data_IF_803970501892
#
_entry.id   IF_803970501892
#
_cell.length_a   1.000
_cell.length_b   1.000
_cell.length_c   1.000
_cell.angle_alpha   90.00
_cell.angle_beta   90.00
_cell.angle_gamma   90.00
#
_symmetry.space_group_name_H-M   'P 1'
#
loop_
_entity.id
_entity.type
_entity.pdbx_description
1 polymer ?
#
# COMPACT_ATOMS: atom_id res chain seq x y z
N UNK A 1 16.84 -20.18 3.32
CA UNK A 1 15.46 -19.94 4.15
C UNK A 1 14.85 -21.22 4.32
N UNK A 2 14.85 -21.57 5.52
CA UNK A 2 13.95 -22.83 5.86
C UNK A 2 12.41 -23.05 5.40
N UNK A 3 11.87 -24.12 5.24
CA UNK A 3 11.22 -24.36 4.99
C UNK A 3 10.09 -24.45 5.18
N UNK A 4 9.61 -24.17 7.03
CA UNK A 4 8.59 -23.79 7.55
C UNK A 4 8.67 -22.85 8.18
N UNK A 5 9.64 -21.70 7.36
CA UNK A 5 8.98 -20.10 7.69
C UNK A 5 8.29 -19.59 6.31
N UNK A 6 9.26 -20.16 5.20
CA UNK A 6 8.35 -20.17 3.75
C UNK A 6 6.78 -20.69 3.57
N UNK A 7 6.12 -21.56 4.70
CA UNK A 7 5.37 -22.14 4.62
C UNK A 7 4.72 -21.40 5.52
N UNK A 8 4.89 -20.68 6.20
CA UNK A 8 4.39 -19.85 7.48
C UNK A 8 3.83 -18.77 6.41
N UNK A 9 4.77 -17.61 5.84
CA UNK A 9 4.66 -16.41 5.19
C UNK A 9 3.81 -17.28 3.97
N UNK A 10 3.68 -18.63 3.62
CA UNK A 10 2.77 -18.94 2.99
C UNK A 10 1.61 -18.85 2.71
N UNK A 11 1.06 -19.10 4.16
CA UNK A 11 -0.02 -19.11 4.54
C UNK A 11 -1.17 -17.73 4.27
N UNK A 12 -2.24 -18.58 3.55
CA UNK A 12 -3.30 -18.00 2.54
C UNK A 12 -3.40 -17.39 0.97
N UNK A 13 -1.84 -18.13 0.73
CA UNK A 13 -2.08 -18.06 -0.50
C UNK A 13 -2.59 -19.47 -1.28
N UNK A 14 -3.36 -19.27 -2.59
CA UNK A 14 -4.43 -19.78 -3.08
C UNK A 14 -3.30 -20.93 -3.61
N UNK A 15 -4.09 -22.16 -4.06
CA UNK A 15 -3.67 -23.37 -4.90
C UNK A 15 -2.63 -24.12 -4.44
N UNK A 16 -1.86 -24.31 -4.89
CA UNK A 16 -0.21 -25.34 -4.46
C UNK A 16 0.40 -24.14 -4.13
N UNK A 17 0.56 -22.95 -3.85
CA UNK A 17 1.58 -21.88 -3.71
C UNK A 17 1.48 -22.14 -1.91
N UNK A 18 0.75 -22.49 -0.99
CA UNK A 18 0.96 -22.95 0.19
C UNK A 18 1.16 -24.31 1.11
N UNK A 19 1.08 -24.97 -0.05
CA UNK A 19 1.67 -26.79 0.37
C UNK A 19 2.93 -26.95 -0.67
N UNK A 20 3.41 -26.63 -1.76
CA UNK A 20 4.64 -26.70 -2.24
C UNK A 20 5.61 -25.91 -2.23
N UNK A 21 6.87 -26.08 -1.89
CA UNK A 21 7.66 -24.76 -1.25
C UNK A 21 8.04 -24.38 -2.75
N UNK A 22 9.03 -25.18 -3.70
CA UNK A 22 9.18 -24.32 -5.13
C UNK A 22 8.23 -23.32 -5.30
N UNK A 23 7.15 -23.62 -5.29
CA UNK A 23 5.92 -22.26 -5.93
C UNK A 23 6.08 -21.38 -4.73
N UNK A 24 6.32 -22.01 -3.35
CA UNK A 24 5.66 -20.88 -2.26
C UNK A 24 7.27 -20.02 -2.13
N UNK A 25 8.13 -20.20 -2.42
CA UNK A 25 9.21 -19.73 -2.28
C UNK A 25 9.26 -18.80 -3.56
N UNK A 26 9.03 -18.65 -4.55
CA UNK A 26 8.34 -18.00 -5.58
C UNK A 26 7.74 -16.66 -5.37
N UNK A 27 6.65 -17.30 -4.88
CA UNK A 27 5.41 -16.42 -4.71
C UNK A 27 5.62 -15.30 -3.48
N UNK A 28 6.22 -16.00 -2.21
CA UNK A 28 6.99 -15.22 -1.10
C UNK A 28 7.92 -14.49 -1.20
N UNK A 29 8.60 -14.54 -2.13
CA UNK A 29 10.10 -13.57 -2.77
C UNK A 29 9.33 -12.75 -3.35
N UNK A 30 8.45 -12.50 -4.37
CA UNK A 30 8.17 -11.21 -4.82
C UNK A 30 6.90 -10.51 -3.96
N UNK A 31 6.24 -11.36 -3.07
CA UNK A 31 5.50 -10.77 -1.92
C UNK A 31 6.15 -9.75 -0.91
N UNK A 32 7.36 -10.45 -0.43
CA UNK A 32 8.32 -9.46 0.23
C UNK A 32 8.51 -8.01 -0.44
N UNK A 33 9.23 -8.26 -1.99
CA UNK A 33 9.35 -7.25 -2.64
C UNK A 33 8.36 -6.22 -2.75
N UNK A 34 7.04 -6.47 -2.70
CA UNK A 34 5.94 -5.80 -3.12
C UNK A 34 5.71 -5.36 -1.66
N UNK A 35 6.00 -5.57 -0.59
CA UNK A 35 5.63 -4.93 0.93
C UNK A 35 6.54 -3.72 0.82
N UNK A 36 7.59 -3.98 0.75
CA UNK A 36 8.79 -3.41 0.40
C UNK A 36 8.48 -2.19 -0.12
N UNK A 37 7.78 -2.08 -1.46
CA UNK A 37 7.77 -0.59 -2.09
C UNK A 37 6.65 -0.12 -1.79
N UNK A 38 5.48 -1.47 -1.33
CA UNK A 38 4.11 -0.55 -0.84
C UNK A 38 4.09 0.15 0.63
N UNK A 39 5.30 -0.21 1.16
CA UNK A 39 5.62 0.58 2.26
C UNK A 39 6.10 2.01 2.48
N UNK A 40 6.37 2.14 1.24
CA UNK A 40 7.09 3.52 0.75
C UNK A 40 5.82 4.17 -0.40
N UNK A 41 5.35 4.14 -0.94
CA UNK A 41 4.17 4.29 -1.34
C UNK A 41 2.47 4.53 -0.70
N UNK A 42 2.42 3.66 0.37
CA UNK A 42 1.57 4.10 1.41
C UNK A 42 1.35 5.73 1.90
N UNK A 43 2.75 5.91 2.07
CA UNK A 43 3.06 7.00 2.61
C UNK A 43 2.03 8.54 1.58
N UNK A 44 2.54 8.42 0.01
CA UNK A 44 1.96 9.10 -0.88
C UNK A 44 0.98 8.63 -1.54
N UNK A 45 -0.02 7.72 -1.10
CA UNK A 45 -1.14 7.40 -1.50
C UNK A 45 -2.36 8.10 -0.58
N UNK A 46 -1.72 7.80 1.15
CA UNK A 46 -2.56 8.34 2.60
C UNK A 46 -2.37 10.25 2.09
N UNK A 47 -1.16 10.88 1.15
CA UNK A 47 -1.47 12.24 1.42
C UNK A 47 -2.38 12.15 0.15
N UNK A 48 -2.48 11.67 -1.01
CA UNK A 48 -2.81 11.94 -2.24
C UNK A 48 -4.65 12.01 -1.49
N UNK A 49 -4.79 11.08 -1.05
CA UNK A 49 -6.15 10.66 -0.28
C UNK A 49 -6.55 12.12 0.60
N UNK A 50 -5.85 12.10 1.17
CA UNK A 50 -6.25 13.75 2.34
C UNK A 50 -5.87 14.87 1.19
N UNK A 51 -5.19 15.03 0.70
CA UNK A 51 -5.60 16.18 -0.32
C UNK A 51 -6.96 16.33 -0.55
N UNK A 52 -7.40 15.20 -1.53
CA UNK A 52 -8.98 14.78 -2.35
C UNK A 52 -9.89 14.97 -1.47
N UNK A 53 -9.94 14.60 -0.02
CA UNK A 53 -10.77 14.83 1.51
C UNK A 53 -10.90 16.05 1.69
N UNK A 54 -9.56 16.78 2.01
CA UNK A 54 -9.61 18.16 2.36
C UNK A 54 -10.08 19.02 1.10
N UNK A 55 -9.82 18.69 -0.13
CA UNK A 55 -10.52 19.59 -1.00
C UNK A 55 -11.85 19.29 -1.40
N UNK A 56 -12.09 18.33 -1.46
CA UNK A 56 -14.01 17.87 -1.37
C UNK A 56 -14.51 18.76 -0.25
N UNK A 57 -14.06 18.66 0.94
CA UNK A 57 -14.91 19.72 2.14
C UNK A 57 -14.87 21.39 1.32
N UNK A 58 -13.11 21.68 1.50
CA UNK A 58 -13.29 22.90 1.22
C UNK A 58 -14.31 23.51 0.12
N UNK A 59 -14.70 22.56 -1.07
CA UNK A 59 -15.60 22.71 -1.62
C UNK A 59 -16.72 22.74 -1.69
N UNK A 60 -17.28 22.14 -0.41
CA UNK A 60 -18.43 23.06 -0.37
C UNK A 60 -18.70 24.04 0.24
N UNK A 61 -17.64 24.46 0.95
CA UNK A 61 -17.45 25.67 1.38
C UNK A 61 -17.40 26.88 0.99
N UNK A 62 -17.23 26.94 -1.03
CA UNK A 62 -16.76 27.76 -1.64
C UNK A 62 -15.30 28.18 -1.88
N UNK A 63 -14.78 27.61 -0.97
CA UNK A 63 -13.34 27.82 -0.88
C UNK A 63 -11.80 26.88 -1.96
N UNK A 64 -11.49 27.42 -2.68
CA UNK A 64 -10.84 26.64 -3.81
C UNK A 64 -9.52 26.28 -2.63
N UNK A 65 -9.41 25.07 -2.21
CA UNK A 65 -7.75 24.41 -1.70
C UNK A 65 -6.38 24.97 -2.34
N UNK A 66 -6.28 25.72 -3.45
CA UNK A 66 -5.33 26.94 -3.71
C UNK A 66 -4.95 27.75 -3.50
N UNK A 67 -6.74 28.41 -3.36
CA UNK A 67 -6.78 29.97 -2.26
C UNK A 67 -5.88 29.71 -1.01
N UNK A 68 -6.37 28.52 -0.06
CA UNK A 68 -5.96 28.70 1.07
C UNK A 68 -4.59 28.14 1.61
N UNK A 69 -3.81 27.84 0.53
CA UNK A 69 -2.25 27.41 -0.03
C UNK A 69 -1.56 28.36 -0.25
N UNK A 70 -2.00 29.55 -0.89
CA UNK A 70 -1.28 30.50 -1.68
C UNK A 70 -1.48 32.39 -0.98
N UNK A 71 -2.09 32.23 -0.15
CA UNK A 71 -2.39 33.63 0.94
C UNK A 71 -1.71 33.17 2.22
N UNK A 72 -0.39 34.16 2.39
CA UNK A 72 -0.22 34.39 3.47
C UNK A 72 -0.71 35.32 4.30
N UNK A 73 -1.23 35.00 4.83
CA UNK A 73 -1.91 35.84 6.14
C UNK A 73 -0.48 36.50 6.45
#
# INVERSE_FOLDING_TARGET
MHKDRILKLAKGFRGRAKNCIRIARERVEKALQYSYRDRRNKKRDMRSLWIQRINAGTRQHGVCFSFLLISPA
#
